data_IF_341528357746
#
_entry.id   IF_341528357746
#
_cell.length_a   1.000
_cell.length_b   1.000
_cell.length_c   1.000
_cell.angle_alpha   90.00
_cell.angle_beta   90.00
_cell.angle_gamma   90.00
#
_symmetry.space_group_name_H-M   'P 1'
#
loop_
_entity.id
_entity.type
_entity.pdbx_description
1 polymer ?
#
# COMPACT_ATOMS: atom_id res chain seq x y z
N UNK A 1 22.33 0.92 -25.53
CA UNK A 1 22.35 1.33 -24.36
C UNK A 1 22.28 0.00 -23.28
N UNK A 2 23.06 -0.07 -22.41
CA UNK A 2 23.70 -1.17 -21.05
C UNK A 2 21.85 -0.88 -20.43
N UNK A 3 21.74 -1.92 -19.50
CA UNK A 3 20.65 -1.68 -18.42
C UNK A 3 20.95 -0.99 -17.45
N UNK A 4 22.22 -0.62 -16.98
CA UNK A 4 22.62 0.37 -15.92
C UNK A 4 22.64 1.94 -16.61
N UNK A 5 22.44 2.51 -17.35
CA UNK A 5 22.46 3.44 -18.40
C UNK A 5 21.14 3.55 -18.48
N UNK A 6 20.06 2.43 -18.87
CA UNK A 6 18.74 2.32 -18.96
C UNK A 6 18.08 2.86 -17.60
N UNK A 7 18.93 2.22 -16.23
CA UNK A 7 18.16 2.37 -15.00
C UNK A 7 18.97 3.92 -14.45
N UNK A 8 19.75 4.10 -14.51
CA UNK A 8 20.31 5.45 -14.29
C UNK A 8 19.43 6.56 -14.76
N UNK A 9 18.77 6.72 -15.83
CA UNK A 9 18.43 7.55 -16.86
C UNK A 9 16.58 7.74 -15.98
N UNK A 10 16.15 6.26 -15.96
CA UNK A 10 15.05 6.28 -15.19
C UNK A 10 14.81 6.86 -13.97
N UNK A 11 16.01 6.77 -13.19
CA UNK A 11 15.74 7.08 -11.53
C UNK A 11 16.07 8.45 -11.73
N UNK A 12 16.71 9.04 -12.45
CA UNK A 12 17.21 10.30 -12.29
C UNK A 12 15.95 11.28 -13.07
N UNK A 13 15.16 10.65 -13.77
CA UNK A 13 14.07 11.41 -14.50
C UNK A 13 12.95 11.26 -13.62
N UNK A 14 12.87 10.07 -12.24
CA UNK A 14 11.98 10.28 -11.61
C UNK A 14 12.50 11.39 -10.18
N UNK A 15 13.94 11.51 -9.79
CA UNK A 15 14.25 11.98 -9.13
C UNK A 15 14.14 13.57 -9.61
N UNK A 16 14.08 14.33 -10.69
CA UNK A 16 13.67 15.53 -11.48
C UNK A 16 12.05 15.84 -11.35
N UNK A 17 11.66 15.18 -11.50
CA UNK A 17 9.93 14.92 -11.06
C UNK A 17 9.70 15.75 -10.05
N UNK A 18 10.42 15.45 -9.58
CA UNK A 18 10.45 16.13 -7.33
C UNK A 18 10.00 17.43 -7.79
N UNK A 19 9.12 18.03 -7.35
CA UNK A 19 9.02 19.59 -7.35
C UNK A 19 10.25 20.45 -6.39
N UNK A 20 10.85 21.43 -6.78
CA UNK A 20 11.86 22.13 -5.85
C UNK A 20 11.46 22.17 -4.12
N UNK A 21 10.48 22.73 -4.12
CA UNK A 21 10.25 22.45 -3.31
C UNK A 21 9.84 21.62 -1.62
N UNK A 22 9.88 19.95 -2.53
CA UNK A 22 9.77 19.42 -2.03
C UNK A 22 10.98 18.54 -1.87
N UNK A 23 12.29 18.86 -2.28
CA UNK A 23 13.50 17.98 -2.31
C UNK A 23 14.12 18.70 -0.82
N UNK A 24 14.62 17.33 -0.87
CA UNK A 24 15.19 17.13 0.80
C UNK A 24 17.03 17.20 0.06
N UNK A 25 18.06 17.90 0.97
CA UNK A 25 19.39 18.13 1.72
C UNK A 25 19.92 16.79 2.21
N UNK A 26 19.97 15.40 0.74
CA UNK A 26 20.21 14.41 1.07
C UNK A 26 21.40 13.99 2.20
N UNK A 27 22.01 14.76 2.54
CA UNK A 27 23.45 14.74 2.65
C UNK A 27 23.29 14.96 4.50
N UNK A 28 22.08 16.27 5.02
CA UNK A 28 21.60 15.53 6.25
C UNK A 28 21.21 14.98 7.36
N UNK A 29 20.65 13.79 5.92
CA UNK A 29 19.82 12.45 6.82
C UNK A 29 20.58 11.63 6.19
N UNK A 30 21.96 11.51 5.85
CA UNK A 30 22.94 10.13 5.04
C UNK A 30 23.01 9.04 6.03
N UNK A 31 23.69 9.48 8.05
CA UNK A 31 23.90 8.57 8.96
C UNK A 31 22.36 8.37 9.36
N UNK A 32 21.48 8.74 8.83
CA UNK A 32 19.77 8.46 10.05
C UNK A 32 19.84 6.90 9.47
N UNK A 33 19.31 6.70 10.51
CA UNK A 33 18.54 4.65 10.24
C UNK A 33 17.57 4.99 10.19
N UNK A 34 16.72 5.46 11.16
CA UNK A 34 15.92 5.47 11.48
C UNK A 34 15.08 7.11 10.94
N UNK A 35 14.40 6.71 9.74
CA UNK A 35 14.19 8.54 9.05
C UNK A 35 12.52 9.05 9.11
N UNK A 36 11.69 8.02 10.55
CA UNK A 36 10.34 8.27 10.40
C UNK A 36 10.39 10.12 10.79
N UNK A 37 11.41 10.11 11.37
CA UNK A 37 10.75 11.38 11.88
C UNK A 37 11.05 12.68 10.97
N UNK A 38 12.14 11.96 9.40
CA UNK A 38 12.40 13.22 8.27
C UNK A 38 11.52 14.53 8.00
N UNK A 39 10.06 13.75 7.56
CA UNK A 39 8.60 14.38 7.65
C UNK A 39 8.50 15.66 8.59
N UNK A 40 8.85 15.43 9.38
CA UNK A 40 8.33 16.31 10.76
C UNK A 40 9.59 17.80 10.47
N UNK A 41 10.48 17.07 10.12
CA UNK A 41 12.06 17.74 11.02
C UNK A 41 12.28 18.37 10.20
N UNK A 42 12.30 18.20 8.36
CA UNK A 42 12.91 18.75 7.37
C UNK A 42 12.49 20.06 7.17
N UNK A 43 11.05 20.36 7.27
CA UNK A 43 10.77 21.88 6.91
C UNK A 43 10.11 22.19 5.43
N UNK A 44 9.88 21.27 4.83
CA UNK A 44 9.15 21.08 3.71
C UNK A 44 7.55 20.84 3.86
N UNK A 45 7.27 20.24 5.05
CA UNK A 45 5.89 20.29 5.00
C UNK A 45 5.38 21.19 6.31
N UNK A 46 4.29 21.95 5.99
CA UNK A 46 3.75 22.64 6.70
C UNK A 46 2.73 21.89 7.98
N UNK A 47 2.94 22.65 9.41
CA UNK A 47 1.60 22.28 10.13
C UNK A 47 0.37 21.82 10.16
N UNK A 48 -0.21 21.97 9.15
CA UNK A 48 -1.16 21.42 8.01
C UNK A 48 -1.35 20.60 7.51
N UNK A 49 -0.16 20.24 7.10
CA UNK A 49 -0.11 18.76 5.49
C UNK A 49 0.39 17.90 7.14
N UNK A 50 1.29 18.01 7.62
CA UNK A 50 1.54 17.09 9.06
C UNK A 50 0.08 16.48 9.67
N UNK A 51 -0.68 17.57 10.13
CA UNK A 51 -2.29 16.95 11.06
C UNK A 51 -2.47 15.98 9.57
N UNK A 52 -2.79 16.54 8.22
CA UNK A 52 -3.64 15.95 7.02
C UNK A 52 -3.32 14.28 7.28
N UNK A 53 -1.96 14.31 6.67
CA UNK A 53 -0.80 13.25 6.32
C UNK A 53 -1.15 12.21 8.14
N UNK A 54 -1.74 12.37 9.12
CA UNK A 54 -1.87 11.81 10.02
C UNK A 54 -3.24 10.95 10.30
N UNK A 55 -4.30 11.53 9.02
CA UNK A 55 -5.34 11.03 8.93
C UNK A 55 -5.38 9.54 8.51
N UNK A 56 -6.41 8.39 8.83
CA UNK A 56 -6.83 7.28 8.36
C UNK A 56 -7.43 7.68 6.79
N UNK A 57 -7.91 6.57 5.78
CA UNK A 57 -8.61 6.84 4.82
C UNK A 57 -10.14 7.29 5.06
N UNK A 58 -10.54 6.41 6.29
CA UNK A 58 -11.90 6.62 6.60
C UNK A 58 -12.56 7.91 7.65
N UNK A 59 -10.99 9.05 8.03
CA UNK A 59 -11.73 10.20 8.85
C UNK A 59 -10.87 11.44 7.35
N UNK A 60 -10.28 11.07 6.12
CA UNK A 60 -9.94 11.68 5.24
C UNK A 60 -11.72 12.24 4.80
N UNK A 61 -12.45 10.66 4.33
CA UNK A 61 -13.71 10.95 3.76
C UNK A 61 -14.45 11.64 4.57
N UNK A 62 -14.62 11.65 5.78
CA UNK A 62 -15.51 12.11 6.55
C UNK A 62 -15.11 13.72 6.66
N UNK A 63 -13.76 14.47 6.46
CA UNK A 63 -13.64 15.39 6.46
C UNK A 63 -13.51 15.96 5.13
N UNK A 64 -13.36 15.39 3.88
CA UNK A 64 -13.78 15.87 2.54
C UNK A 64 -15.45 16.19 2.28
N UNK A 65 -16.47 15.72 3.21
CA UNK A 65 -17.60 15.51 3.38
C UNK A 65 -17.97 16.48 4.20
N UNK A 66 -17.41 17.05 5.40
CA UNK A 66 -17.60 18.06 6.07
C UNK A 66 -17.81 19.33 5.44
N UNK A 67 -16.17 19.71 4.41
CA UNK A 67 -15.88 20.24 3.78
C UNK A 67 -15.02 21.02 4.78
N UNK A 68 -14.44 20.57 6.08
CA UNK A 68 -13.13 21.04 6.62
C UNK A 68 -11.99 20.95 5.49
N UNK A 69 -11.97 19.99 4.63
CA UNK A 69 -10.88 19.62 3.72
C UNK A 69 -10.95 19.79 2.58
N UNK A 70 -10.63 20.34 1.45
CA UNK A 70 -10.47 20.30 0.23
C UNK A 70 -9.68 19.16 -0.44
N UNK A 71 -10.00 18.25 -1.48
CA UNK A 71 -8.84 16.44 -1.76
C UNK A 71 -7.89 17.07 -2.92
N UNK A 72 -7.93 18.31 -2.74
CA UNK A 72 -6.76 18.97 -3.67
C UNK A 72 -5.68 19.26 -2.39
N UNK A 73 -6.19 19.62 -1.49
CA UNK A 73 -5.03 20.01 0.11
C UNK A 73 -5.21 18.54 0.66
N UNK A 74 -5.48 18.04 0.57
CA UNK A 74 -5.33 15.87 0.81
C UNK A 74 -4.17 15.45 -0.07
N UNK A 75 -4.47 15.66 -1.49
CA UNK A 75 -3.08 15.00 -2.23
C UNK A 75 -2.23 15.89 -2.17
N UNK A 76 -1.78 16.92 -1.74
CA UNK A 76 -0.78 18.15 -2.40
C UNK A 76 -0.30 17.40 -0.91
N UNK A 77 -0.83 17.31 0.69
CA UNK A 77 -0.19 17.20 1.87
C UNK A 77 0.76 15.78 1.39
N UNK A 78 -0.19 14.71 1.19
CA UNK A 78 0.26 13.36 1.05
C UNK A 78 1.56 13.08 -0.50
N UNK A 79 1.19 14.08 -1.22
CA UNK A 79 2.27 14.15 -1.95
C UNK A 79 3.78 14.57 -1.67
N UNK A 80 3.52 15.62 -1.18
CA UNK A 80 4.76 16.14 -0.36
C UNK A 80 5.56 15.29 0.29
N UNK A 81 4.74 14.81 0.80
CA UNK A 81 5.48 13.34 2.17
C UNK A 81 5.50 12.18 1.23
N UNK A 82 4.90 11.77 0.72
CA UNK A 82 5.43 10.55 -0.84
C UNK A 82 6.88 11.09 -1.13
N UNK A 83 6.85 12.61 -1.65
CA UNK A 83 8.28 12.92 -2.15
C UNK A 83 9.37 13.03 -1.07
N UNK A 84 9.38 13.00 -0.05
CA UNK A 84 10.18 13.00 1.21
C UNK A 84 10.45 11.51 1.51
N UNK A 85 9.55 10.79 1.37
CA UNK A 85 9.49 9.34 1.40
C UNK A 85 10.62 8.53 0.17
N UNK A 86 10.69 9.21 -1.22
CA UNK A 86 11.19 8.75 -2.15
C UNK A 86 12.41 8.82 -2.28
N UNK A 87 12.80 10.31 -1.87
CA UNK A 87 14.45 10.80 -1.45
C UNK A 87 15.22 9.94 -0.15
N UNK A 88 14.31 9.48 0.09
CA UNK A 88 14.67 8.17 1.89
C UNK A 88 14.64 7.04 1.76
N UNK A 89 13.92 6.33 1.19
CA UNK A 89 13.58 4.96 1.37
C UNK A 89 12.95 4.16 0.48
N UNK A 90 11.99 4.62 -0.34
CA UNK A 90 11.27 4.40 -1.27
C UNK A 90 11.80 4.62 -2.40
N UNK A 91 11.82 3.97 -3.78
CA UNK A 91 12.35 4.30 -4.93
C UNK A 91 11.06 4.46 -5.30
N UNK A 92 10.12 5.67 -6.06
CA UNK A 92 9.10 5.74 -6.72
C UNK A 92 8.99 5.07 -7.66
N UNK A 93 8.33 3.70 -9.00
CA UNK A 93 8.89 3.29 -10.28
C UNK A 93 8.21 4.71 -10.80
N UNK A 94 7.90 5.87 -11.17
CA UNK A 94 6.71 6.77 -11.52
C UNK A 94 7.21 7.86 -11.45
N UNK A 95 7.36 9.19 -12.39
CA UNK A 95 7.03 10.45 -12.26
C UNK A 95 5.63 10.39 -11.30
N UNK A 96 5.44 11.57 -10.44
CA UNK A 96 4.41 12.40 -10.36
C UNK A 96 3.25 12.35 -11.29
N UNK A 97 1.99 11.38 -10.75
CA UNK A 97 0.75 11.59 -11.58
C UNK A 97 -0.20 12.90 -11.48
N UNK A 98 -0.84 13.42 -12.39
CA UNK A 98 -1.49 14.62 -12.50
C UNK A 98 -2.50 14.55 -11.80
N UNK A 99 -2.50 14.03 -10.42
CA UNK A 99 -4.08 13.40 -9.83
C UNK A 99 -4.80 15.14 -8.89
N UNK A 100 -4.15 16.13 -9.31
CA UNK A 100 -4.32 17.35 -8.94
C UNK A 100 -5.87 17.72 -9.99
N UNK A 101 -5.91 17.49 -10.80
CA UNK A 101 -7.24 17.56 -11.72
C UNK A 101 -8.42 16.96 -11.14
N UNK A 102 -8.06 15.86 -11.00
CA UNK A 102 -8.92 14.76 -10.20
C UNK A 102 -9.97 15.04 -9.16
N UNK A 103 -8.75 15.86 -7.97
CA UNK A 103 -9.10 16.41 -6.84
C UNK A 103 -9.52 17.42 -7.25
N UNK A 104 -9.45 18.31 -8.22
CA UNK A 104 -9.62 19.53 -8.42
C UNK A 104 -11.74 19.09 -8.77
N UNK A 105 -11.57 18.26 -9.45
CA UNK A 105 -13.13 17.97 -10.29
C UNK A 105 -13.86 17.54 -8.67
N UNK A 106 -13.07 16.23 -8.32
CA UNK A 106 -14.08 16.42 -7.10
C UNK A 106 -14.40 17.32 -6.46
N UNK A 107 -13.67 18.67 -5.80
CA UNK A 107 -13.74 19.25 -4.60
C UNK A 107 -14.80 20.32 -5.77
N UNK A 108 -14.61 20.54 -6.79
CA UNK A 108 -15.58 21.30 -7.53
C UNK A 108 -17.37 20.87 -8.09
N UNK A 109 -17.27 19.34 -7.84
CA UNK A 109 -18.29 18.70 -7.89
C UNK A 109 -19.42 18.68 -6.25
N UNK A 110 -18.33 19.15 -5.29
CA UNK A 110 -19.01 18.82 -4.02
C UNK A 110 -19.49 20.41 -3.87
N UNK A 111 -18.39 21.25 -4.03
CA UNK A 111 -18.93 22.68 -3.76
C UNK A 111 -20.07 23.18 -4.96
N UNK A 112 -20.67 22.53 -5.47
CA UNK A 112 -21.75 22.75 -6.33
C UNK A 112 -22.87 22.06 -6.04
N UNK A 113 -22.97 21.32 -4.74
CA UNK A 113 -23.93 20.93 -4.11
C UNK A 113 -24.12 19.27 -4.41
N UNK A 114 -23.25 19.01 -5.31
CA UNK A 114 -22.98 17.30 -5.43
C UNK A 114 -22.45 16.43 -4.23
N UNK A 115 -22.73 15.07 -4.14
CA UNK A 115 -22.32 14.33 -3.58
C UNK A 115 -21.23 13.58 -3.23
N UNK A 116 -20.59 12.99 -1.98
CA UNK A 116 -19.62 12.14 -2.30
C UNK A 116 -19.64 11.46 -3.69
N UNK A 117 -18.25 10.85 -4.48
CA UNK A 117 -18.61 10.49 -5.60
C UNK A 117 -18.32 8.43 -5.09
N UNK A 118 -17.81 8.45 -4.28
CA UNK A 118 -18.25 6.98 -3.26
C UNK A 118 -17.19 7.04 -1.99
N UNK A 119 -16.74 6.06 -1.35
CA UNK A 119 -16.04 5.64 0.02
C UNK A 119 -15.15 5.76 -0.05
N UNK A 120 -13.90 6.20 -1.07
CA UNK A 120 -12.77 6.90 -1.26
C UNK A 120 -12.96 7.77 -1.38
N UNK A 121 -13.62 8.68 -1.79
CA UNK A 121 -13.73 10.09 -2.29
C UNK A 121 -12.74 11.22 -2.55
N UNK A 122 -11.34 11.29 -2.40
CA UNK A 122 -10.56 12.32 -2.84
C UNK A 122 -9.35 11.44 -1.63
N UNK A 123 -9.60 10.41 -1.41
CA UNK A 123 -8.68 10.12 -1.01
C UNK A 123 -7.27 9.29 -1.68
N UNK A 124 -6.23 10.03 -1.46
CA UNK A 124 -5.01 9.72 -2.27
C UNK A 124 -4.55 7.87 -2.22
N UNK A 125 -4.44 7.45 -3.08
CA UNK A 125 -3.88 5.68 -3.24
C UNK A 125 -2.82 5.78 -4.29
N UNK A 126 -1.49 5.21 -3.43
CA UNK A 126 -0.17 5.00 -4.28
C UNK A 126 -0.37 3.51 -4.67
N UNK A 127 -0.28 2.99 -6.04
CA UNK A 127 -0.34 1.88 -6.33
C UNK A 127 0.67 0.84 -6.31
N UNK A 128 1.24 -0.25 -6.67
CA UNK A 128 1.60 -1.30 -6.74
C UNK A 128 2.15 -1.28 -8.24
N UNK A 129 3.22 -0.87 -8.72
CA UNK A 129 3.71 -0.93 -9.91
C UNK A 129 3.24 -2.41 -11.05
N UNK A 130 2.76 -3.45 -10.34
CA UNK A 130 2.11 -4.20 -10.90
C UNK A 130 0.44 -3.89 -11.40
N UNK A 131 0.00 -2.91 -11.09
CA UNK A 131 -1.21 -2.50 -11.21
C UNK A 131 -1.15 -1.97 -12.68
N UNK A 132 -2.34 -2.44 -13.38
CA UNK A 132 -2.34 -1.30 -14.53
C UNK A 132 -3.25 0.10 -14.41
N UNK A 133 -2.56 0.98 -14.90
CA UNK A 133 -2.84 2.24 -15.00
C UNK A 133 -2.99 3.04 -16.25
N UNK A 134 -4.15 3.35 -16.95
CA UNK A 134 -3.77 3.91 -18.23
C UNK A 134 -2.99 4.92 -18.60
N UNK A 135 -2.32 4.92 -19.62
CA UNK A 135 -1.22 5.85 -19.88
C UNK A 135 -0.36 5.65 -19.31
N UNK A 136 0.38 5.22 -17.82
CA UNK A 136 1.15 5.06 -16.95
C UNK A 136 1.91 3.70 -17.03
N UNK A 137 3.64 3.44 -17.18
CA UNK A 137 3.86 2.33 -17.23
C UNK A 137 3.79 1.22 -16.24
N UNK A 138 4.19 -0.04 -16.72
CA UNK A 138 3.67 -1.17 -15.60
C UNK A 138 5.24 -1.89 -15.84
N UNK A 139 5.94 -1.68 -15.07
CA UNK A 139 7.67 -2.13 -15.33
C UNK A 139 7.69 -3.34 -14.53
N UNK A 140 7.08 -4.02 -13.59
CA UNK A 140 7.78 -5.56 -12.69
C UNK A 140 8.94 -5.21 -12.15
N UNK A 141 9.66 -4.02 -11.99
CA UNK A 141 11.03 -3.59 -11.71
C UNK A 141 11.87 -4.59 -13.39
N UNK A 142 11.48 -4.73 -14.20
CA UNK A 142 12.37 -5.03 -15.36
C UNK A 142 12.89 -4.04 -16.29
N UNK A 143 14.03 -3.94 -16.73
CA UNK A 143 14.60 -3.06 -17.55
C UNK A 143 13.94 -2.69 -18.76
N UNK A 144 13.41 -3.70 -19.12
CA UNK A 144 13.45 -3.85 -20.82
C UNK A 144 11.56 -3.65 -20.48
N UNK A 145 11.13 -3.15 -19.42
CA UNK A 145 9.40 -3.32 -19.23
C UNK A 145 9.45 -1.68 -18.77
N UNK A 146 10.54 -1.02 -18.98
CA UNK A 146 10.54 0.91 -19.03
C UNK A 146 9.18 1.44 -19.15
N UNK A 147 9.11 1.49 -20.87
CA UNK A 147 8.27 1.83 -21.63
C UNK A 147 6.98 1.07 -21.48
N UNK A 148 6.87 0.08 -21.18
CA UNK A 148 5.30 -0.78 -21.18
C UNK A 148 4.46 0.13 -20.64
N UNK A 149 3.37 0.88 -21.53
CA UNK A 149 2.63 1.79 -21.33
C UNK A 149 0.96 0.83 -20.89
N UNK A 150 0.86 0.95 -20.18
CA UNK A 150 -0.89 0.25 -19.96
C UNK A 150 -1.37 0.79 -20.66
N UNK A 151 -2.67 0.34 -21.75
CA UNK A 151 -3.77 0.99 -22.51
C UNK A 151 -4.77 1.14 -21.26
N UNK A 152 -4.94 0.22 -20.31
CA UNK A 152 -6.33 0.54 -19.79
C UNK A 152 -6.26 0.52 -18.31
N UNK A 153 -6.73 0.51 -17.25
CA UNK A 153 -7.02 0.47 -15.96
C UNK A 153 -7.15 -1.01 -15.79
N UNK A 154 -6.28 -1.63 -15.15
CA UNK A 154 -6.79 -2.64 -14.07
C UNK A 154 -8.03 -2.85 -13.80
N UNK A 155 -8.89 -4.28 -13.50
CA UNK A 155 -10.36 -3.92 -12.67
C UNK A 155 -10.11 -3.59 -11.55
N UNK A 156 -9.02 -3.86 -10.63
CA UNK A 156 -8.80 -3.17 -8.80
C UNK A 156 -8.82 -1.69 -8.93
N UNK A 157 -7.87 -1.26 -9.90
CA UNK A 157 -7.99 -0.03 -10.45
C UNK A 157 -9.14 0.97 -10.95
N UNK A 158 -9.64 0.44 -11.77
CA UNK A 158 -11.22 1.22 -12.26
C UNK A 158 -11.61 0.97 -11.03
N UNK A 159 -12.42 0.05 -10.00
CA UNK A 159 -12.67 -0.17 -9.38
C UNK A 159 -12.71 0.85 -8.00
N UNK A 160 -11.35 0.95 -7.74
CA UNK A 160 -10.75 2.09 -6.77
C UNK A 160 -11.13 3.72 -7.31
N UNK A 161 -10.87 4.08 -8.65
CA UNK A 161 -10.98 4.84 -9.00
C UNK A 161 -12.86 5.17 -9.03
N UNK A 162 -13.40 4.30 -9.27
CA UNK A 162 -14.88 4.36 -9.54
C UNK A 162 -15.44 4.61 -7.95
N UNK A 163 -14.70 3.72 -6.86
CA UNK A 163 -15.19 4.06 -5.55
C UNK A 163 -14.71 5.83 -5.34
N UNK A 164 -14.00 7.16 -5.99
CA UNK A 164 -13.42 8.04 -5.44
C UNK A 164 -12.23 8.45 -5.30
N UNK A 165 -11.21 6.92 -4.78
CA UNK A 165 -9.93 7.22 -4.77
C UNK A 165 -9.42 8.29 -6.18
N UNK A 166 -8.47 9.07 -5.63
CA UNK A 166 -7.02 9.90 -6.71
C UNK A 166 -6.16 9.37 -6.56
N UNK A 167 -5.54 8.76 -7.41
CA UNK A 167 -4.14 8.31 -7.88
C UNK A 167 -3.04 8.89 -8.24
N UNK A 168 -1.86 8.95 -7.63
CA UNK A 168 -1.04 10.42 -7.75
C UNK A 168 0.38 9.62 -7.80
N UNK A 169 0.90 8.03 -7.70
CA UNK A 169 1.87 7.37 -7.63
C UNK A 169 2.19 6.38 -8.04
N UNK A 170 3.09 5.30 -8.74
CA UNK A 170 3.66 3.86 -8.21
C UNK A 170 4.03 3.47 -7.57
N UNK A 171 4.26 2.46 -6.39
CA UNK A 171 5.17 2.44 -5.74
C UNK A 171 6.09 0.53 -5.97
N UNK A 172 7.50 0.88 -6.11
CA UNK A 172 8.13 -0.25 -5.82
C UNK A 172 7.99 -1.32 -5.82
N UNK A 173 8.56 -2.97 -6.27
CA UNK A 173 8.38 -3.71 -6.07
C UNK A 173 9.75 -4.47 -6.35
N UNK A 174 9.93 -5.95 -6.13
CA UNK A 174 11.06 -6.47 -6.71
C UNK A 174 10.95 -7.07 -8.11
N UNK A 175 12.22 -7.48 -8.80
CA UNK A 175 11.85 -7.61 -10.35
C UNK A 175 10.81 -8.91 -10.18
N UNK A 176 10.03 -8.89 -11.01
CA UNK A 176 8.90 -10.52 -11.51
C UNK A 176 8.04 -10.22 -10.34
N UNK A 177 8.31 -9.58 -9.01
CA UNK A 177 7.20 -9.76 -7.79
C UNK A 177 7.34 -10.73 -7.01
N UNK A 178 8.38 -11.58 -7.38
CA UNK A 178 8.91 -13.38 -6.86
C UNK A 178 9.73 -13.33 -5.89
N UNK A 179 10.05 -12.41 -4.75
CA UNK A 179 11.00 -11.92 -3.75
C UNK A 179 10.15 -11.50 -2.43
N UNK A 180 10.44 -11.65 -1.01
CA UNK A 180 9.95 -11.02 -0.13
C UNK A 180 11.06 -10.30 0.54
N UNK A 181 11.25 -9.66 -0.75
CA UNK A 181 12.49 -8.15 -0.67
C UNK A 181 12.09 -7.39 -1.58
N UNK A 182 12.30 -5.81 -1.51
CA UNK A 182 12.35 -5.22 -2.77
C UNK A 182 13.17 -4.67 -3.31
N UNK A 183 13.84 -5.09 -4.19
CA UNK A 183 15.14 -4.45 -5.26
C UNK A 183 14.56 -5.28 -6.76
N UNK A 184 15.03 -4.45 -7.33
CA UNK A 184 15.40 -4.14 -8.64
C UNK A 184 16.42 -3.84 -9.29
N UNK A 185 16.99 -4.19 -10.55
CA UNK A 185 17.72 -3.27 -11.15
C UNK A 185 17.27 -1.92 -11.69
N UNK A 186 16.24 -1.87 -12.45
CA UNK A 186 15.18 -0.58 -12.64
C UNK A 186 15.25 0.49 -11.84
N UNK A 187 14.91 0.02 -10.84
CA UNK A 187 14.57 0.85 -9.48
C UNK A 187 15.38 1.02 -8.15
N UNK A 188 16.57 0.63 -7.87
CA UNK A 188 17.49 0.04 -7.06
C UNK A 188 16.33 -0.73 -5.93
N UNK A 189 16.84 -0.19 -4.46
CA UNK A 189 16.44 -1.18 -3.39
C UNK A 189 15.71 -0.37 -2.46
N UNK A 190 14.52 -0.59 -2.61
CA UNK A 190 13.75 -0.03 -1.02
C UNK A 190 14.12 -0.59 0.17
N UNK A 191 14.10 0.52 1.47
CA UNK A 191 14.23 0.22 2.56
C UNK A 191 13.63 0.32 3.62
N UNK A 192 13.69 0.02 4.54
CA UNK A 192 12.83 -0.25 5.95
C UNK A 192 12.79 1.24 6.52
N UNK A 193 12.00 2.21 6.45
CA UNK A 193 11.80 3.64 7.08
C UNK A 193 12.70 3.36 8.76
N UNK A 194 11.99 2.66 9.16
CA UNK A 194 12.47 3.08 10.76
C UNK A 194 14.19 2.12 11.00
N UNK A 195 14.91 1.61 9.82
CA UNK A 195 16.23 1.44 9.77
C UNK A 195 16.34 1.25 8.66
N UNK A 196 17.19 2.10 7.87
CA UNK A 196 17.75 2.13 6.70
C UNK A 196 18.50 1.01 6.28
N UNK A 197 19.73 -0.01 7.03
CA UNK A 197 20.15 -1.01 6.90
C UNK A 197 19.36 -1.62 6.78
N UNK A 198 18.04 -2.23 6.77
CA UNK A 198 17.24 -3.17 6.35
C UNK A 198 16.32 -3.48 5.37
N UNK A 199 15.96 -4.40 5.03
CA UNK A 199 15.18 -4.43 3.79
C UNK A 199 13.55 -4.09 4.32
N UNK A 200 13.00 -3.18 3.69
CA UNK A 200 11.41 -2.99 3.53
C UNK A 200 10.61 -3.96 3.72
N UNK A 201 10.58 -5.68 3.17
CA UNK A 201 10.50 -6.83 3.05
C UNK A 201 9.40 -6.68 1.42
N UNK A 202 8.76 -7.58 1.24
CA UNK A 202 8.01 -7.72 -0.29
C UNK A 202 7.54 -8.56 -0.53
N UNK A 203 6.45 -9.30 -1.95
CA UNK A 203 7.15 -8.17 -2.98
C UNK A 203 6.48 -6.25 -3.17
N UNK A 204 5.50 -5.77 -2.39
CA UNK A 204 4.84 -5.00 -1.50
C UNK A 204 5.58 -4.00 -0.40
N UNK A 205 6.84 -4.03 -0.97
CA UNK A 205 8.39 -3.37 -0.31
C UNK A 205 7.95 -1.69 -0.13
N UNK A 206 7.70 -1.63 -1.59
CA UNK A 206 7.29 0.11 -1.90
C UNK A 206 5.77 0.94 -1.54
N UNK A 207 5.03 -0.18 -1.17
CA UNK A 207 3.85 0.05 -0.93
C UNK A 207 4.11 -0.08 1.07
N UNK A 208 4.74 -0.72 1.64
CA UNK A 208 4.73 -0.65 2.83
C UNK A 208 5.22 0.58 3.40
N UNK A 209 6.66 0.58 2.55
CA UNK A 209 7.80 1.63 3.36
C UNK A 209 6.53 3.39 2.98
N UNK A 210 5.80 3.55 1.83
CA UNK A 210 4.99 4.48 1.49
C UNK A 210 4.38 4.81 2.83
N UNK A 211 3.52 3.74 3.17
CA UNK A 211 2.55 3.62 4.48
C UNK A 211 2.80 4.40 5.48
N UNK A 212 3.75 3.98 5.62
CA UNK A 212 4.68 3.78 7.10
C UNK A 212 5.25 4.91 7.47
N UNK A 213 6.05 5.57 5.85
CA UNK A 213 6.43 7.05 6.05
C UNK A 213 5.04 7.90 6.11
N UNK A 214 4.02 7.67 5.98
CA UNK A 214 2.49 8.28 6.03
C UNK A 214 2.27 8.92 4.72
N UNK A 215 3.20 8.88 3.40
CA UNK A 215 3.10 9.47 1.90
C UNK A 215 1.53 8.62 1.03
N UNK A 216 0.69 7.48 1.80
CA UNK A 216 -0.48 7.14 1.41
C UNK A 216 -0.89 6.83 2.62
N UNK A 217 -2.46 7.03 2.65
CA UNK A 217 -3.02 6.15 4.01
C UNK A 217 -3.06 4.97 3.86
N UNK A 218 -3.40 4.49 2.58
CA UNK A 218 -3.39 2.86 2.29
C UNK A 218 -2.79 2.65 1.03
N UNK A 219 -2.73 1.53 0.15
CA UNK A 219 -1.85 0.86 -0.62
C UNK A 219 -2.65 -0.06 -1.28
N UNK A 220 -2.84 -0.73 -2.18
CA UNK A 220 -3.19 -2.40 -2.60
C UNK A 220 -2.23 -3.34 -3.02
N UNK A 221 -1.55 -3.76 -1.97
CA UNK A 221 -0.77 -4.63 -2.17
C UNK A 221 -1.39 -6.07 -3.06
N UNK A 222 0.07 -7.14 -2.86
CA UNK A 222 -0.54 -8.35 -4.02
C UNK A 222 -0.03 -9.15 -3.10
N UNK A 223 -0.02 -10.59 -2.62
CA UNK A 223 0.06 -11.47 -1.97
C UNK A 223 -0.08 -12.52 -2.71
N UNK A 224 0.76 -13.58 -3.08
CA UNK A 224 1.08 -15.14 -3.72
C UNK A 224 1.93 -15.77 -1.72
N UNK A 225 2.29 -15.80 -1.39
CA UNK A 225 3.78 -15.77 -0.52
C UNK A 225 3.86 -15.58 0.21
N UNK A 226 3.13 -14.26 0.84
CA UNK A 226 3.65 -13.65 2.48
C UNK A 226 3.79 -11.75 1.58
N UNK A 227 3.43 -11.76 0.34
CA UNK A 227 3.77 -10.25 -0.20
C UNK A 227 2.89 -9.19 0.10
N UNK A 228 1.73 -9.34 1.11
CA UNK A 228 1.30 -8.26 1.61
C UNK A 228 1.46 -8.53 3.54
N UNK A 229 1.33 -9.33 3.92
CA UNK A 229 2.18 -9.74 5.10
C UNK A 229 3.30 -9.53 5.61
N UNK A 230 4.36 -9.83 4.50
CA UNK A 230 5.57 -9.44 5.14
C UNK A 230 6.06 -8.16 4.82
N UNK A 231 5.70 -6.91 4.12
CA UNK A 231 6.27 -5.64 4.31
C UNK A 231 5.13 -5.16 4.93
N UNK A 232 4.06 -5.54 5.48
CA UNK A 232 3.40 -4.70 6.82
C UNK A 232 3.52 -5.13 8.08
N UNK A 233 4.06 -6.24 8.11
CA UNK A 233 4.83 -6.94 9.80
C UNK A 233 6.32 -6.29 9.64
N UNK A 234 6.97 -5.93 8.54
CA UNK A 234 8.36 -4.99 8.77
C UNK A 234 8.22 -3.65 9.15
N UNK A 235 7.31 -3.23 8.80
CA UNK A 235 6.67 -1.70 8.41
C UNK A 235 6.00 -1.38 9.87
N UNK A 236 5.23 -2.16 10.61
CA UNK A 236 4.87 -1.96 11.73
C UNK A 236 2.78 -1.41 11.15
N UNK A 237 2.68 -2.18 10.40
CA UNK A 237 1.28 -2.23 9.58
C UNK A 237 -0.08 -2.67 9.75
N UNK A 238 -1.29 -2.51 9.58
CA UNK A 238 -2.11 -3.44 9.35
C UNK A 238 -2.01 -4.16 8.01
N UNK A 239 -2.16 -5.79 7.54
CA UNK A 239 -2.34 -5.85 5.77
C UNK A 239 -3.10 -7.74 6.15
N UNK A 240 -4.44 -7.58 4.98
CA UNK A 240 -4.93 -8.63 4.94
C UNK A 240 -4.47 -9.02 3.42
N UNK A 241 -4.64 -10.59 3.76
CA UNK A 241 -4.76 -11.25 1.94
C UNK A 241 -6.09 -11.46 2.01
N UNK A 242 -7.23 -10.90 1.63
CA UNK A 242 -8.25 -12.12 1.27
C UNK A 242 -8.10 -12.91 0.39
N UNK A 243 -9.67 -13.98 0.75
CA UNK A 243 -9.26 -15.60 -0.30
C UNK A 243 -9.52 -14.84 -1.73
N UNK A 244 -8.61 -15.89 -2.38
CA UNK A 244 -7.73 -15.40 -3.70
C UNK A 244 -8.88 -14.86 -4.43
N UNK A 245 -9.78 -15.88 -4.89
CA UNK A 245 -10.97 -15.75 -5.33
C UNK A 245 -12.07 -14.85 -5.43
N UNK A 246 -11.97 -13.44 -4.13
CA UNK A 246 -12.55 -12.65 -3.94
C UNK A 246 -12.62 -11.24 -4.30
N UNK A 247 -10.77 -11.54 -5.26
CA UNK A 247 -10.98 -9.92 -5.41
C UNK A 247 -10.74 -10.28 -6.95
N UNK A 248 -10.89 -8.93 -7.79
CA UNK A 248 -10.95 -8.65 -9.08
C UNK A 248 -8.90 -8.78 -9.14
N UNK A 249 -8.75 -9.82 -10.50
CA UNK A 249 -7.53 -9.65 -10.58
C UNK A 249 -7.28 -9.45 -12.43
N UNK A 250 -8.40 -9.16 -13.21
CA UNK A 250 -8.00 -8.49 -14.52
C UNK A 250 -6.99 -7.57 -14.51
N UNK A 251 -6.30 -7.42 -15.56
CA UNK A 251 -5.56 -6.98 -16.14
C UNK A 251 -4.26 -6.38 -15.15
N UNK A 252 -4.31 -6.93 -13.95
CA UNK A 252 -2.93 -6.71 -13.16
C UNK A 252 -1.92 -7.69 -14.06
N UNK A 253 -0.65 -7.01 -14.22
CA UNK A 253 0.34 -7.90 -14.40
C UNK A 253 0.90 -9.13 -13.32
N UNK A 254 1.09 -10.03 -14.09
CA UNK A 254 1.75 -11.45 -13.53
C UNK A 254 2.83 -12.07 -14.15
N UNK A 255 3.64 -12.15 -13.46
CA UNK A 255 5.24 -13.36 -13.94
C UNK A 255 4.45 -14.83 -14.23
N UNK A 256 3.42 -15.26 -13.40
CA UNK A 256 2.91 -16.67 -13.55
C UNK A 256 1.28 -16.89 -13.49
N UNK A 257 1.08 -16.44 -14.69
CA UNK A 257 -0.28 -16.39 -15.87
C UNK A 257 -0.60 -17.71 -16.10
N UNK A 258 -1.51 -18.25 -15.93
CA UNK A 258 -2.00 -19.24 -15.88
C UNK A 258 -2.52 -20.57 -14.42
N UNK A 259 -1.06 -19.66 -13.66
CA UNK A 259 -1.09 -20.40 -12.00
C UNK A 259 -2.73 -20.44 -11.55
N UNK A 260 -3.10 -21.71 -11.25
CA UNK A 260 -4.21 -22.49 -10.64
C UNK A 260 -3.55 -22.37 -9.20
N UNK A 261 -2.96 -23.10 -8.85
CA UNK A 261 -2.50 -23.93 -7.75
C UNK A 261 -2.56 -22.97 -6.08
N UNK A 262 -1.52 -21.87 -6.59
CA UNK A 262 -1.14 -20.71 -5.79
C UNK A 262 -1.18 -19.74 -6.30
N UNK A 263 -3.00 -19.27 -5.91
CA UNK A 263 -3.64 -18.37 -6.52
C UNK A 263 -3.08 -16.85 -5.98
N UNK A 264 -3.06 -15.83 -6.39
CA UNK A 264 -2.44 -14.21 -6.35
C UNK A 264 -3.75 -13.87 -5.53
N UNK A 265 -3.53 -13.32 -4.71
CA UNK A 265 -4.55 -12.12 -4.05
C UNK A 265 -3.69 -10.69 -3.72
N UNK A 266 -4.98 -9.92 -3.63
CA UNK A 266 -4.72 -8.43 -3.46
C UNK A 266 -5.75 -7.84 -2.51
N UNK A 267 -4.94 -6.73 -1.36
CA UNK A 267 -5.26 -6.42 -0.35
C UNK A 267 -5.07 -5.23 0.39
N UNK A 268 -5.27 -4.75 1.32
CA UNK A 268 -4.81 -3.32 1.52
C UNK A 268 -3.59 -3.54 2.55
N UNK A 269 -2.79 -2.83 2.70
CA UNK A 269 -1.61 -2.44 3.64
C UNK A 269 -1.97 -1.03 4.24
N UNK A 270 -2.40 -0.41 5.49
CA UNK A 270 -2.60 0.52 5.77
C UNK A 270 -2.35 0.38 7.62
N UNK A 271 -3.07 1.79 8.12
CA UNK A 271 -2.01 2.15 9.66
C UNK A 271 -3.18 2.08 10.48
N UNK A 272 -4.74 1.57 10.16
CA UNK A 272 -5.45 1.39 10.86
C UNK A 272 -6.26 0.16 10.61
N UNK A 273 -7.15 -0.35 11.57
CA UNK A 273 -8.31 -1.31 10.92
C UNK A 273 -9.44 -1.04 10.77
N UNK A 274 -9.83 0.51 10.83
CA UNK A 274 -10.99 0.75 9.99
C UNK A 274 -10.51 0.77 8.42
N UNK A 275 -9.77 1.20 8.07
CA UNK A 275 -9.24 1.46 6.30
C UNK A 275 -9.00 -0.20 6.20
N UNK A 276 -8.27 -1.22 7.00
CA UNK A 276 -8.14 -2.50 6.58
C UNK A 276 -9.38 -2.62 6.24
N UNK A 277 -11.00 -2.39 6.84
CA UNK A 277 -12.42 -2.76 6.47
C UNK A 277 -12.93 -2.27 5.37
N UNK A 278 -12.50 -0.45 5.62
CA UNK A 278 -13.13 0.36 4.44
C UNK A 278 -12.89 -0.24 3.21
N UNK A 279 -11.34 -0.64 3.10
CA UNK A 279 -10.59 -0.88 1.76
C UNK A 279 -10.99 -2.61 1.33
N UNK A 280 -10.80 -3.17 2.00
CA UNK A 280 -11.53 -4.95 1.71
C UNK A 280 -12.58 -5.15 1.48
N UNK A 281 -13.42 -4.23 2.35
CA UNK A 281 -15.03 -4.19 1.78
C UNK A 281 -15.44 -3.56 0.53
N UNK A 282 -14.61 -2.63 -0.37
CA UNK A 282 -14.59 -2.12 -1.87
C UNK A 282 -13.99 -3.09 -2.66
N UNK A 283 -13.26 -3.81 -2.35
CA UNK A 283 -11.96 -4.78 -3.32
C UNK A 283 -13.11 -5.64 -3.30
N UNK A 284 -13.78 -6.47 -2.38
CA UNK A 284 -14.40 -7.90 -1.94
C UNK A 284 -15.54 -7.73 -2.86
N UNK A 285 -16.76 -6.39 -2.85
CA UNK A 285 -18.20 -6.17 -2.89
C UNK A 285 -18.64 -4.77 -4.23
N UNK A 286 -17.46 -4.35 -4.40
CA UNK A 286 -17.88 -3.55 -5.07
C UNK A 286 -18.78 -3.48 -6.71
N UNK A 287 -19.82 -2.97 -6.99
CA UNK A 287 -20.38 -3.77 -8.16
C UNK A 287 -19.62 -3.58 -9.63
N UNK A 288 -18.91 -3.07 -9.16
CA UNK A 288 -17.43 -3.37 -10.78
C UNK A 288 -17.27 -4.96 -10.77
N UNK A 289 -16.72 -5.21 -9.66
CA UNK A 289 -16.43 -6.58 -9.56
C UNK A 289 -17.30 -7.68 -10.23
N UNK A 290 -18.41 -7.67 -10.21
CA UNK A 290 -19.02 -8.61 -10.67
C UNK A 290 -18.69 -9.23 -12.37
N UNK A 291 -18.52 -8.35 -12.56
CA UNK A 291 -17.72 -8.44 -14.29
C UNK A 291 -16.37 -9.07 -14.61
N UNK A 292 -15.58 -8.68 -13.00
CA UNK A 292 -14.21 -9.48 -13.48
C UNK A 292 -14.61 -11.19 -13.36
N UNK A 293 -14.20 -12.19 -14.19
CA UNK A 293 -14.53 -13.64 -14.17
C UNK A 293 -13.59 -14.40 -13.25
N UNK A 294 -12.42 -12.75 -12.80
CA UNK A 294 -11.51 -13.93 -11.50
C UNK A 294 -11.78 -13.94 -10.22
N UNK A 295 -13.12 -13.29 -10.33
CA UNK A 295 -13.70 -12.95 -8.69
C UNK A 295 -14.69 -13.33 -8.65
N UNK A 296 -15.03 -14.09 -7.44
CA UNK A 296 -16.83 -15.04 -6.90
C UNK A 296 -17.50 -13.61 -6.51
N UNK A 297 -18.76 -13.12 -6.84
CA UNK A 297 -19.86 -12.47 -6.85
C UNK A 297 -20.40 -12.61 -5.12
N UNK A 298 -19.40 -12.92 -4.12
CA UNK A 298 -20.07 -12.35 -3.04
C UNK A 298 -20.00 -11.06 -2.20
N UNK A 299 -20.68 -10.86 -1.92
CA UNK A 299 -21.40 -9.51 -1.22
C UNK A 299 -20.50 -9.52 0.13
N UNK A 300 -20.10 -8.20 0.81
CA UNK A 300 -19.61 -7.99 1.89
C UNK A 300 -20.91 -8.25 3.13
N UNK A 301 -20.45 -8.85 4.04
CA UNK A 301 -21.23 -9.34 4.67
C UNK A 301 -20.75 -8.30 6.07
N UNK A 302 -21.50 -7.32 6.94
CA UNK A 302 -21.19 -6.35 8.02
C UNK A 302 -21.79 -7.80 9.27
N UNK A 303 -21.16 -8.85 9.74
CA UNK A 303 -21.35 -8.88 10.70
C UNK A 303 -21.46 -8.10 12.47
N UNK A 304 -22.53 -8.25 13.11
CA UNK A 304 -22.88 -7.60 14.53
C UNK A 304 -21.49 -8.31 14.89
N UNK A 305 -21.16 -7.90 16.18
CA UNK A 305 -20.09 -8.27 17.03
C UNK A 305 -20.24 -9.33 18.10
N UNK A 306 -19.44 -10.40 17.54
CA UNK A 306 -19.66 -11.65 18.19
C UNK A 306 -19.94 -11.40 19.85
N UNK A 307 -21.01 -12.09 20.49
CA UNK A 307 -21.85 -11.89 21.46
C UNK A 307 -21.04 -12.85 22.30
N UNK A 308 -20.05 -13.85 21.62
CA UNK A 308 -19.53 -15.26 22.39
C UNK A 308 -18.21 -15.14 22.28
N UNK A 309 -17.40 -15.90 23.17
CA UNK A 309 -15.85 -16.06 23.16
C UNK A 309 -16.06 -17.05 22.02
N UNK A 310 -14.70 -16.30 21.78
CA UNK A 310 -13.36 -17.57 20.55
C UNK A 310 -12.86 -18.49 20.70
N UNK A 311 -12.83 -19.53 20.28
CA UNK A 311 -11.34 -20.61 19.94
C UNK A 311 -10.60 -20.02 19.19
N UNK A 312 -9.08 -19.46 19.63
CA UNK A 312 -8.42 -18.93 18.72
C UNK A 312 -7.25 -19.72 18.85
N UNK A 313 -6.35 -20.84 17.68
CA UNK A 313 -5.69 -21.69 17.47
C UNK A 313 -4.00 -20.36 17.29
N UNK A 314 -3.18 -20.50 18.20
CA UNK A 314 -1.83 -19.79 17.98
C UNK A 314 -1.10 -20.87 17.73
N UNK A 315 -0.41 -20.80 16.16
CA UNK A 315 0.83 -21.21 16.05
C UNK A 315 1.96 -20.78 16.52
N UNK A 316 3.10 -21.15 17.33
CA UNK A 316 4.29 -20.98 17.71
C UNK A 316 5.13 -21.39 17.07
N UNK A 317 5.42 -22.41 15.84
CA UNK A 317 6.00 -22.52 14.99
C UNK A 317 5.44 -23.75 14.18
N UNK A 318 6.05 -23.43 12.84
CA UNK A 318 5.75 -24.76 11.82
C UNK A 318 6.62 -25.66 11.54
N UNK A 319 7.71 -26.07 12.43
CA UNK A 319 7.77 -27.08 12.24
C UNK A 319 9.51 -27.21 10.99
N UNK A 320 9.23 -25.89 10.30
CA UNK A 320 10.42 -25.70 9.37
C UNK A 320 10.90 -24.04 9.54
N UNK A 321 10.55 -23.17 10.07
CA UNK A 321 11.14 -21.59 10.42
C UNK A 321 11.11 -21.15 12.13
N UNK A 322 11.57 -21.65 12.78
CA UNK A 322 11.84 -21.09 13.98
C UNK A 322 11.96 -19.86 13.98
N UNK A 323 10.75 -19.03 14.56
CA UNK A 323 10.83 -17.57 15.01
C UNK A 323 11.92 -16.74 15.80
N UNK A 324 12.16 -15.94 15.77
CA UNK A 324 12.93 -15.14 16.39
C UNK A 324 12.56 -14.72 17.64
N UNK A 325 13.20 -15.10 19.11
CA UNK A 325 12.30 -14.28 20.32
C UNK A 325 11.62 -13.30 20.99
N UNK A 326 11.87 -12.49 19.65
CA UNK A 326 10.86 -11.07 19.70
C UNK A 326 9.52 -11.32 19.33
N UNK A 327 9.69 -12.71 18.53
CA UNK A 327 8.40 -12.68 17.42
C UNK A 327 7.66 -13.83 18.44
N UNK A 328 8.29 -14.95 19.24
CA UNK A 328 7.94 -15.26 20.14
C UNK A 328 7.17 -15.20 21.17
N UNK A 329 7.88 -13.88 21.73
CA UNK A 329 7.17 -12.49 22.74
C UNK A 329 6.48 -11.81 22.32
N UNK A 330 5.81 -11.78 21.09
CA UNK A 330 5.06 -10.73 20.36
C UNK A 330 3.42 -12.25 19.75
N UNK A 331 3.86 -13.21 19.78
CA UNK A 331 2.64 -14.42 19.68
C UNK A 331 2.37 -14.87 21.35
N UNK A 332 2.74 -14.60 21.56
CA UNK A 332 3.09 -15.14 23.68
C UNK A 332 1.97 -13.57 24.35
N UNK A 333 2.57 -12.57 23.75
CA UNK A 333 1.58 -11.44 24.53
C UNK A 333 0.58 -11.29 23.88
N UNK A 334 0.27 -11.79 22.12
CA UNK A 334 -0.72 -11.78 21.98
C UNK A 334 -1.59 -12.80 22.28
N UNK A 335 -1.50 -13.74 22.51
CA UNK A 335 -2.49 -14.71 23.39
C UNK A 335 -2.85 -14.05 24.71
N UNK A 336 -1.89 -13.58 26.00
CA UNK A 336 -2.35 -13.25 27.24
C UNK A 336 -3.75 -12.00 26.88
N UNK A 337 -3.28 -11.36 25.79
CA UNK A 337 -4.23 -10.14 25.69
C UNK A 337 -5.70 -10.99 25.37
N UNK A 338 -5.62 -11.85 24.20
CA UNK A 338 -7.20 -12.44 23.83
C UNK A 338 -7.65 -13.08 25.11
N UNK A 339 -6.85 -13.85 25.84
CA UNK A 339 -7.57 -14.42 27.64
C UNK A 339 -7.93 -13.29 28.28
N UNK A 340 -7.13 -12.04 28.28
CA UNK A 340 -7.67 -11.02 28.88
C UNK A 340 -8.85 -10.57 28.54
N UNK A 341 -9.42 -10.86 27.41
CA UNK A 341 -10.44 -10.33 26.89
C UNK A 341 -11.81 -11.06 27.18
N UNK A 342 -11.12 -12.53 27.35
CA UNK A 342 -12.52 -13.52 27.98
C UNK A 342 -12.49 -14.49 26.81
N UNK A 343 -11.66 -14.54 25.68
CA UNK A 343 -11.60 -15.20 24.45
C UNK A 343 -10.61 -16.63 25.14
N UNK A 344 -11.03 -17.90 24.32
CA UNK A 344 -9.97 -18.99 25.06
C UNK A 344 -8.87 -19.25 24.12
N UNK A 345 -8.12 -19.08 24.63
CA UNK A 345 -6.58 -18.68 23.57
C UNK A 345 -6.04 -20.84 23.90
N UNK A 346 -5.51 -21.48 22.95
CA UNK A 346 -5.21 -22.55 23.09
C UNK A 346 -4.06 -22.58 22.24
N UNK A 347 -2.51 -22.64 23.18
CA UNK A 347 -1.74 -22.36 21.85
C UNK A 347 -0.98 -24.45 21.92
N UNK A 348 -1.67 -24.34 20.35
CA UNK A 348 -1.54 -25.80 20.17
C UNK A 348 -0.25 -25.18 19.17
N UNK A 349 0.84 -26.00 19.52
CA UNK A 349 2.04 -26.46 19.12
C UNK A 349 1.85 -27.85 18.31
N UNK A 350 1.35 -27.48 16.78
CA UNK A 350 1.45 -28.36 15.96
C UNK A 350 3.02 -29.20 15.83
N UNK A 351 3.51 -30.32 17.25
CA UNK A 351 4.54 -30.89 16.90
C UNK A 351 3.73 -31.73 15.13
N UNK A 352 4.92 -31.29 14.28
CA UNK A 352 4.76 -32.02 13.16
C UNK A 352 5.47 -33.71 13.41
N UNK A 353 4.93 -34.65 13.62
CA UNK A 353 4.60 -36.14 14.09
C UNK A 353 5.22 -36.85 12.87
#
# INVERSE_FOLDING_TARGET
MSWETISEEAQVAVLESIPARWRLDLDKYRSLRDVTSVPYTSGIMTSDQLKITELSAVKIVERLESRELKAVQVLEAFAARAAIAHQLACQLPSKWWDGLQQAKELDESLDKGGSLKGPLHGVPVALKDSHEVAGHAVTMGYVARRNNIAKQDSTLVATLRAAGAVFFCKTTMPQSGMALETVSNLWGRTLNPFNKDLGAGGSSGGDATLVALRGSPIAPSTDMGGSIRVPAAFNGLYGIRPTSDRIPKGGMHNTNTGNITIKLSCGPVCRSLDDLELFTSIINAHPRNKYDVTSVPVPWRSLPSLDRKLVIGIMKWDGVVMPHPPVLRALEHTKQTLEKDGHEGELAVYSAT
#
